data_IF_784265383202
#
_entry.id   IF_784265383202
#
_cell.length_a   1.000
_cell.length_b   1.000
_cell.length_c   1.000
_cell.angle_alpha   90.00
_cell.angle_beta   90.00
_cell.angle_gamma   90.00
#
_symmetry.space_group_name_H-M   'P 1'
#
loop_
_entity.id
_entity.type
_entity.pdbx_description
1 polymer ?
#
# COMPACT_ATOMS: atom_id res chain seq x y z
N UNK A 1 16.59 84.33 27.47
CA UNK A 1 16.97 83.82 26.39
C UNK A 1 16.03 82.38 26.77
N UNK A 2 15.15 81.93 26.04
CA UNK A 2 14.27 80.95 26.63
C UNK A 2 14.09 79.97 25.49
N UNK A 3 14.18 78.75 25.64
CA UNK A 3 14.37 78.04 24.41
C UNK A 3 13.70 76.68 25.03
N UNK A 4 12.52 76.70 24.67
CA UNK A 4 11.23 75.82 25.26
C UNK A 4 11.57 74.04 24.37
N UNK A 5 11.76 73.44 25.13
CA UNK A 5 11.90 72.17 24.91
C UNK A 5 10.67 71.96 24.16
N UNK A 6 10.51 71.30 22.79
CA UNK A 6 9.07 70.30 22.46
C UNK A 6 9.10 68.92 23.16
N UNK A 7 8.71 68.57 23.82
CA UNK A 7 8.33 67.04 24.26
C UNK A 7 7.31 66.82 23.62
N UNK A 8 7.68 66.48 22.39
CA UNK A 8 6.24 65.52 21.63
C UNK A 8 6.32 64.45 22.39
N UNK A 9 4.75 64.29 22.51
CA UNK A 9 4.38 62.86 23.46
C UNK A 9 3.74 62.24 22.08
N UNK A 10 4.71 61.02 22.12
CA UNK A 10 4.53 60.07 20.90
C UNK A 10 2.97 59.53 21.88
N UNK A 11 1.68 59.69 21.49
CA UNK A 11 0.83 58.51 21.73
C UNK A 11 0.95 57.33 21.15
N UNK A 12 1.30 56.19 22.38
CA UNK A 12 1.13 54.96 21.76
C UNK A 12 -0.51 54.85 21.34
N UNK A 13 -0.70 53.98 19.97
CA UNK A 13 -1.99 53.94 19.51
C UNK A 13 -2.23 52.61 20.26
N UNK A 14 -3.57 52.40 21.04
CA UNK A 14 -4.06 51.29 21.94
C UNK A 14 -3.86 49.87 20.82
N UNK A 15 -3.11 48.52 21.03
CA UNK A 15 -3.83 47.61 20.09
C UNK A 15 -4.75 47.37 21.03
N UNK A 16 -5.84 47.35 19.37
CA UNK A 16 -7.14 46.70 20.22
C UNK A 16 -7.09 45.14 20.19
N UNK A 17 -7.41 44.92 21.34
CA UNK A 17 -7.63 43.08 21.25
C UNK A 17 -9.09 43.22 21.34
N UNK A 18 -9.47 43.02 19.86
CA UNK A 18 -11.21 42.48 19.58
C UNK A 18 -10.99 41.40 20.66
N UNK A 19 -11.78 41.17 21.49
CA UNK A 19 -12.31 40.07 22.34
C UNK A 19 -13.60 39.34 20.99
N UNK A 20 -13.21 38.14 20.17
CA UNK A 20 -13.62 37.42 19.56
C UNK A 20 -15.48 37.17 20.19
N UNK A 21 -16.47 37.19 19.81
CA UNK A 21 -17.13 37.12 19.98
C UNK A 21 -17.23 35.46 20.22
N UNK A 22 -18.09 34.91 21.16
CA UNK A 22 -18.37 33.72 21.32
C UNK A 22 -19.27 32.90 21.03
N UNK A 23 -20.22 33.34 19.88
CA UNK A 23 -20.33 32.75 18.36
C UNK A 23 -19.65 32.84 17.15
N UNK A 24 -18.89 33.43 17.15
CA UNK A 24 -17.54 33.52 16.04
C UNK A 24 -16.71 32.17 16.41
N UNK A 25 -16.32 32.39 17.55
CA UNK A 25 -15.24 30.92 18.04
C UNK A 25 -16.15 29.75 17.57
N UNK A 26 -17.06 29.71 18.13
CA UNK A 26 -17.63 28.30 17.98
C UNK A 26 -17.94 28.34 16.26
N UNK A 27 -18.17 29.40 15.38
CA UNK A 27 -18.54 28.98 14.27
C UNK A 27 -17.19 28.43 13.24
N UNK A 28 -16.05 29.45 14.16
CA UNK A 28 -15.01 28.71 13.72
C UNK A 28 -14.28 26.92 13.72
N UNK A 29 -14.60 26.93 14.91
CA UNK A 29 -14.47 25.53 15.52
C UNK A 29 -15.56 24.34 14.75
N UNK A 30 -16.69 24.84 14.79
CA UNK A 30 -17.42 23.86 14.27
C UNK A 30 -16.97 23.61 12.24
N UNK A 31 -16.68 25.36 11.50
CA UNK A 31 -16.23 24.55 10.37
C UNK A 31 -14.76 23.71 10.02
N UNK A 32 -14.06 23.92 10.94
CA UNK A 32 -12.41 23.08 11.51
C UNK A 32 -13.29 22.08 11.91
N UNK A 33 -13.93 21.67 12.45
CA UNK A 33 -14.78 20.08 12.91
C UNK A 33 -14.97 19.74 11.49
N UNK A 34 -15.74 20.52 11.02
CA UNK A 34 -16.32 19.84 9.18
C UNK A 34 -15.28 19.28 8.48
N UNK A 35 -14.63 20.44 8.39
CA UNK A 35 -13.68 20.35 6.89
C UNK A 35 -12.54 18.85 7.52
N UNK A 36 -12.04 19.08 8.76
CA UNK A 36 -11.57 17.76 9.19
C UNK A 36 -11.84 16.65 8.98
N UNK A 37 -13.50 16.26 9.23
CA UNK A 37 -13.77 15.17 8.90
C UNK A 37 -13.95 14.20 7.40
N UNK A 38 -13.97 15.81 6.32
CA UNK A 38 -14.18 15.14 5.00
C UNK A 38 -12.64 15.33 4.66
N UNK A 39 -11.71 15.75 5.08
CA UNK A 39 -10.24 15.27 5.03
C UNK A 39 -10.06 14.00 5.16
N UNK A 40 -10.93 13.72 6.50
CA UNK A 40 -10.22 12.26 7.07
C UNK A 40 -10.85 10.82 6.20
N UNK A 41 -12.61 11.09 5.86
CA UNK A 41 -13.35 10.53 4.70
C UNK A 41 -12.44 10.22 3.84
N UNK A 42 -12.02 11.36 3.14
CA UNK A 42 -11.19 11.50 1.64
C UNK A 42 -10.49 10.70 1.61
N UNK A 43 -8.93 11.49 2.66
CA UNK A 43 -7.58 10.92 2.33
C UNK A 43 -7.77 9.62 3.22
N UNK A 44 -8.14 9.30 4.29
CA UNK A 44 -7.57 8.22 5.36
C UNK A 44 -7.99 6.68 4.45
N UNK A 45 -9.18 6.51 3.86
CA UNK A 45 -9.42 5.09 3.18
C UNK A 45 -8.20 5.41 2.12
N UNK A 46 -8.14 6.06 1.16
CA UNK A 46 -7.84 5.61 0.09
C UNK A 46 -6.56 5.48 0.02
N UNK A 47 -6.00 6.52 0.68
CA UNK A 47 -4.66 6.48 0.92
C UNK A 47 -3.80 4.81 1.75
N UNK A 48 -4.41 4.81 2.83
CA UNK A 48 -4.64 3.65 3.66
C UNK A 48 -4.62 2.57 2.67
N UNK A 49 -5.47 2.09 1.79
CA UNK A 49 -5.81 0.76 0.97
C UNK A 49 -4.27 0.96 -0.50
N UNK A 50 -4.11 2.70 -0.42
CA UNK A 50 -2.97 2.29 -2.09
C UNK A 50 -2.32 2.21 -1.11
N UNK A 51 -1.62 2.11 0.30
CA UNK A 51 -0.16 1.51 1.12
C UNK A 51 -0.58 0.04 1.06
N UNK A 52 -1.77 -0.47 1.79
CA UNK A 52 -2.07 -2.01 1.82
C UNK A 52 -1.64 -2.48 0.73
N UNK A 53 -2.19 -1.86 -0.70
CA UNK A 53 -1.63 -2.32 -2.22
C UNK A 53 0.03 -2.70 -1.91
N UNK A 54 0.11 -1.46 -2.69
CA UNK A 54 1.95 -1.36 -2.41
C UNK A 54 2.70 -2.43 -2.04
N UNK A 55 2.23 -2.47 -0.29
CA UNK A 55 2.53 -3.45 0.82
C UNK A 55 2.60 -4.88 0.08
N UNK A 56 1.43 -4.84 0.17
CA UNK A 56 1.03 -6.51 -0.90
C UNK A 56 2.00 -7.15 -1.50
N UNK A 57 1.61 -6.16 -2.81
CA UNK A 57 2.99 -6.29 -4.11
C UNK A 57 3.93 -6.62 -3.60
N UNK A 58 4.87 -5.84 -2.55
CA UNK A 58 5.94 -5.81 -2.33
C UNK A 58 6.68 -7.46 -1.42
N UNK A 59 5.41 -7.58 -0.69
CA UNK A 59 5.32 -8.90 0.02
C UNK A 59 5.18 -9.98 -0.67
N UNK A 60 3.95 -10.18 -1.79
CA UNK A 60 3.95 -11.04 -2.81
C UNK A 60 5.65 -11.35 -3.55
N UNK A 61 6.05 -9.63 -3.64
CA UNK A 61 7.26 -10.14 -4.88
C UNK A 61 8.96 -10.84 -3.95
N UNK A 62 8.80 -10.62 -2.27
CA UNK A 62 9.77 -10.93 -1.46
C UNK A 62 9.18 -12.86 -1.08
N UNK A 63 7.92 -13.18 -1.27
CA UNK A 63 7.44 -14.68 -1.17
C UNK A 63 7.60 -14.93 -2.34
N UNK A 64 7.90 -15.09 -3.71
CA UNK A 64 8.29 -15.26 -4.95
C UNK A 64 9.77 -15.50 -5.09
N UNK A 65 10.34 -14.44 -4.82
CA UNK A 65 11.74 -14.20 -4.75
C UNK A 65 12.26 -16.01 -3.24
N UNK A 66 11.29 -16.22 -2.13
CA UNK A 66 11.78 -16.92 -1.24
C UNK A 66 11.59 -18.66 -2.06
N UNK A 67 10.69 -18.58 -2.88
CA UNK A 67 10.01 -19.88 -3.62
C UNK A 67 10.86 -20.19 -4.39
N UNK A 68 11.76 -19.48 -5.28
CA UNK A 68 12.67 -19.21 -6.24
C UNK A 68 14.20 -19.97 -4.97
N UNK A 69 14.20 -19.49 -4.17
CA UNK A 69 15.40 -19.94 -3.75
C UNK A 69 15.26 -20.94 -2.55
N UNK A 70 14.27 -21.57 -2.41
CA UNK A 70 13.93 -22.92 -1.66
C UNK A 70 13.76 -23.61 -2.44
N UNK A 71 13.20 -23.14 -3.70
CA UNK A 71 13.32 -24.71 -4.99
C UNK A 71 14.70 -24.84 -5.69
N UNK A 72 15.90 -23.51 -5.61
CA UNK A 72 17.07 -23.83 -6.04
C UNK A 72 18.15 -24.51 -4.65
N UNK A 73 17.22 -24.01 -3.17
CA UNK A 73 17.96 -24.74 -2.09
C UNK A 73 17.92 -26.11 -1.97
N UNK A 74 16.48 -26.62 -2.00
CA UNK A 74 16.16 -28.29 -1.80
C UNK A 74 15.97 -29.01 -3.24
N UNK A 75 16.17 -28.22 -4.37
CA UNK A 75 16.25 -29.51 -5.82
C UNK A 75 14.85 -29.72 -5.93
N UNK A 76 13.75 -29.32 -4.94
CA UNK A 76 12.35 -29.80 -5.15
C UNK A 76 11.77 -28.61 -5.78
N UNK A 77 10.78 -28.65 -6.81
CA UNK A 77 9.84 -27.64 -6.95
C UNK A 77 9.16 -26.56 -6.02
N UNK A 78 8.97 -25.56 -5.98
CA UNK A 78 7.82 -25.00 -5.05
C UNK A 78 7.57 -23.80 -6.08
N UNK A 79 6.28 -23.87 -5.54
CA UNK A 79 5.89 -22.54 -5.80
C UNK A 79 4.18 -22.47 -4.87
N UNK A 80 3.68 -20.81 -5.13
CA UNK A 80 2.83 -20.38 -4.91
C UNK A 80 1.25 -20.50 -5.62
N UNK A 81 -0.12 -21.93 -4.58
CA UNK A 81 -1.05 -21.47 -5.33
C UNK A 81 -1.97 -20.81 -4.59
N UNK A 82 -2.78 -19.61 -5.28
CA UNK A 82 -3.56 -18.82 -5.40
C UNK A 82 -4.67 -19.53 -5.06
N UNK A 83 -5.65 -19.06 -4.49
CA UNK A 83 -7.22 -19.53 -4.02
C UNK A 83 -8.07 -18.15 -4.42
N UNK A 84 -8.61 -18.79 -5.12
CA UNK A 84 -9.85 -17.72 -5.87
C UNK A 84 -11.20 -17.29 -4.98
N UNK A 85 -11.95 -16.14 -5.34
CA UNK A 85 -13.07 -16.24 -4.74
C UNK A 85 -13.86 -15.49 -6.10
N UNK A 86 -14.77 -16.04 -6.92
CA UNK A 86 -14.68 -15.43 -8.02
C UNK A 86 -13.89 -15.58 -8.77
N UNK A 87 -13.62 -14.50 -9.61
CA UNK A 87 -12.43 -14.21 -10.52
C UNK A 87 -11.21 -13.56 -9.50
N UNK A 88 -11.52 -13.15 -8.51
CA UNK A 88 -10.44 -12.65 -7.67
C UNK A 88 -9.48 -13.67 -6.45
N UNK A 89 -8.01 -13.02 -6.21
CA UNK A 89 -7.77 -14.26 -5.46
C UNK A 89 -7.87 -13.99 -4.05
N UNK A 90 -8.10 -14.74 -3.28
CA UNK A 90 -8.30 -14.85 -2.00
C UNK A 90 -7.37 -14.86 -0.99
N UNK A 91 -6.37 -15.56 -1.38
CA UNK A 91 -5.49 -16.03 -0.39
C UNK A 91 -3.89 -16.47 -1.45
N UNK A 92 -3.10 -16.73 -0.95
CA UNK A 92 -2.05 -17.18 -1.38
C UNK A 92 -1.48 -18.36 -0.30
N UNK A 93 -0.91 -19.39 -0.56
CA UNK A 93 -0.21 -20.43 -0.09
C UNK A 93 1.19 -21.30 -0.86
N UNK A 94 2.39 -20.92 0.15
CA UNK A 94 3.69 -21.72 -0.33
C UNK A 94 3.62 -23.19 -0.27
N UNK A 95 3.89 -23.76 -1.54
CA UNK A 95 3.60 -25.74 -1.71
C UNK A 95 5.08 -25.79 -2.46
N UNK A 96 5.34 -27.34 -1.82
CA UNK A 96 6.50 -27.98 -2.47
C UNK A 96 5.73 -29.40 -3.17
N UNK A 97 6.27 -29.25 -4.74
CA UNK A 97 6.43 -30.80 -5.20
C UNK A 97 6.37 -31.80 -4.25
N UNK A 98 5.88 -32.79 -4.18
CA UNK A 98 7.00 -34.38 -3.31
C UNK A 98 5.66 -35.19 -4.10
N UNK A 99 6.78 -36.33 -4.03
CA UNK A 99 6.18 -37.81 -4.28
C UNK A 99 5.04 -38.44 -4.35
N UNK A 100 4.82 -37.94 -3.18
CA UNK A 100 3.50 -38.63 -2.43
C UNK A 100 2.11 -37.16 -2.68
N UNK A 101 2.22 -35.88 -3.17
CA UNK A 101 1.51 -35.30 -3.38
C UNK A 101 2.04 -33.71 -2.93
N UNK A 102 1.06 -32.94 -3.13
CA UNK A 102 1.82 -31.32 -2.77
C UNK A 102 1.95 -30.82 -1.47
N UNK A 103 3.15 -30.53 -1.20
CA UNK A 103 3.11 -30.40 0.75
C UNK A 103 3.17 -28.60 1.17
N UNK A 104 2.15 -28.35 2.02
CA UNK A 104 2.68 -27.24 2.09
C UNK A 104 3.67 -26.98 3.08
N UNK A 105 4.20 -25.74 2.71
CA UNK A 105 5.46 -25.51 3.24
C UNK A 105 5.50 -23.98 4.08
N UNK A 106 4.46 -23.17 3.54
CA UNK A 106 4.07 -21.87 4.85
C UNK A 106 2.15 -21.99 5.13
N UNK A 107 2.30 -20.93 6.11
CA UNK A 107 1.14 -20.18 6.71
C UNK A 107 0.32 -19.76 4.81
N UNK A 108 -0.95 -19.61 4.90
CA UNK A 108 -1.66 -18.64 4.28
C UNK A 108 -1.94 -17.37 4.49
N UNK A 109 -1.46 -16.28 3.52
CA UNK A 109 -1.75 -15.13 3.53
C UNK A 109 -2.88 -14.60 2.37
N UNK A 110 -3.25 -13.99 3.57
CA UNK A 110 -5.03 -13.46 3.12
C UNK A 110 -4.65 -12.25 2.08
N UNK A 111 -5.48 -12.11 0.95
CA UNK A 111 -5.68 -10.81 0.33
C UNK A 111 -6.40 -9.58 1.10
N UNK A 112 -5.44 -8.58 1.18
CA UNK A 112 -6.08 -7.64 1.97
C UNK A 112 -7.74 -7.05 1.38
N UNK A 113 -8.18 -6.48 2.69
CA UNK A 113 -9.82 -6.15 2.02
C UNK A 113 -9.97 -4.83 1.54
N UNK A 114 -10.83 -4.88 0.29
CA UNK A 114 -10.78 -3.42 -1.35
C UNK A 114 -9.41 -3.63 -1.52
N UNK A 115 -9.13 -4.65 -1.82
CA UNK A 115 -7.99 -4.86 -3.31
C UNK A 115 -8.63 -5.92 -3.89
N UNK A 116 -8.57 -6.05 -5.42
CA UNK A 116 -9.32 -6.65 -6.33
C UNK A 116 -7.11 -7.06 -7.03
N UNK A 117 -7.20 -8.54 -6.59
CA UNK A 117 -6.11 -9.02 -7.16
C UNK A 117 -6.31 -10.50 -8.29
N UNK A 118 -5.44 -10.41 -9.45
CA UNK A 118 -5.81 -11.32 -10.53
C UNK A 118 -4.52 -11.64 -10.83
N UNK A 119 -4.23 -13.38 -11.03
CA UNK A 119 -3.14 -13.82 -11.69
C UNK A 119 -3.49 -14.67 -13.22
N UNK A 120 -2.63 -14.43 -13.92
CA UNK A 120 -2.45 -15.17 -14.99
C UNK A 120 -2.76 -16.79 -15.04
N UNK A 121 -2.26 -16.95 -13.68
CA UNK A 121 -2.01 -18.48 -13.42
C UNK A 121 -2.51 -19.03 -12.01
N UNK A 122 -3.22 -20.46 -11.51
CA UNK A 122 -3.54 -20.84 -10.28
C UNK A 122 -2.04 -21.56 -9.36
N UNK A 123 -1.00 -22.19 -10.14
CA UNK A 123 0.29 -22.43 -9.54
C UNK A 123 1.76 -21.38 -10.20
N UNK A 124 1.89 -20.53 -9.31
CA UNK A 124 3.26 -19.53 -9.72
C UNK A 124 4.54 -20.67 -9.31
N UNK A 125 4.92 -21.57 -9.87
CA UNK A 125 6.06 -23.03 -10.49
C UNK A 125 7.14 -22.34 -10.28
N UNK A 126 8.06 -22.59 -9.73
CA UNK A 126 10.16 -22.63 -9.80
C UNK A 126 10.13 -23.86 -10.37
N UNK A 127 11.47 -23.95 -11.02
CA UNK A 127 11.90 -25.04 -11.58
C UNK A 127 12.98 -25.40 -10.92
N UNK A 128 13.82 -26.19 -10.40
CA UNK A 128 15.03 -26.23 -9.43
C UNK A 128 16.32 -25.80 -9.68
N UNK A 129 16.27 -24.73 -11.13
CA UNK A 129 17.03 -24.03 -11.72
C UNK A 129 17.05 -22.52 -11.04
N UNK A 130 15.83 -22.13 -10.35
CA UNK A 130 15.55 -21.34 -9.75
C UNK A 130 14.52 -20.71 -11.19
N UNK A 131 14.64 -20.99 -12.58
CA UNK A 131 13.69 -20.57 -13.09
C UNK A 131 12.25 -20.65 -13.01
N UNK A 132 11.52 -19.68 -13.49
CA UNK A 132 9.93 -20.06 -13.63
C UNK A 132 9.25 -20.51 -14.69
N UNK A 133 7.98 -21.62 -14.36
CA UNK A 133 7.75 -22.42 -15.74
C UNK A 133 7.29 -21.24 -16.89
N UNK A 134 6.83 -20.29 -16.60
CA UNK A 134 5.79 -19.40 -17.47
C UNK A 134 5.92 -17.94 -16.79
N UNK A 135 5.61 -16.84 -17.55
CA UNK A 135 5.36 -15.53 -17.21
C UNK A 135 3.94 -15.59 -16.27
N UNK A 136 4.73 -14.99 -15.00
CA UNK A 136 3.59 -15.09 -14.44
C UNK A 136 3.22 -13.45 -14.02
N UNK A 137 2.12 -13.18 -14.22
CA UNK A 137 1.38 -11.94 -14.05
C UNK A 137 0.51 -12.11 -12.84
N UNK A 138 0.86 -11.16 -11.82
CA UNK A 138 -0.53 -10.44 -10.99
C UNK A 138 -0.58 -9.05 -10.63
N UNK A 139 -1.72 -9.20 -11.19
CA UNK A 139 -2.34 -7.59 -10.78
C UNK A 139 -3.24 -7.58 -9.90
N UNK A 140 -2.80 -6.26 -8.89
CA UNK A 140 -3.43 -6.03 -7.86
C UNK A 140 -3.78 -4.18 -7.85
N UNK A 141 -5.32 -3.96 -7.66
CA UNK A 141 -6.05 -3.01 -7.90
C UNK A 141 -6.64 -2.51 -6.87
N UNK A 142 -5.58 -1.94 -6.41
CA UNK A 142 -6.11 -0.75 -5.38
C UNK A 142 -7.72 0.56 -5.51
N UNK A 143 -8.08 0.97 -4.90
CA UNK A 143 -9.13 2.20 -5.19
C UNK A 143 -8.15 3.56 -6.01
N UNK A 144 -7.09 3.42 -6.12
CA UNK A 144 -6.39 4.64 -6.65
C UNK A 144 -5.55 4.45 -7.43
N UNK A 145 -4.76 3.23 -7.33
CA UNK A 145 -3.52 2.91 -7.36
C UNK A 145 -3.64 1.43 -7.49
N UNK A 146 -2.77 0.86 -9.01
CA UNK A 146 -2.76 -0.46 -8.99
C UNK A 146 -1.09 -0.52 -9.67
N UNK A 147 -1.04 -2.23 -9.43
CA UNK A 147 0.79 -2.80 -9.25
C UNK A 147 0.74 -3.85 -10.00
N UNK A 148 1.76 -4.08 -10.64
CA UNK A 148 2.27 -5.30 -11.14
C UNK A 148 3.26 -5.88 -11.05
N UNK A 149 3.28 -7.46 -10.34
CA UNK A 149 4.33 -7.94 -9.92
C UNK A 149 4.58 -9.22 -11.04
N UNK A 150 5.50 -9.24 -11.81
CA UNK A 150 5.39 -10.26 -13.25
C UNK A 150 6.64 -10.97 -12.18
N UNK A 151 7.09 -12.03 -13.42
CA UNK A 151 7.88 -13.27 -13.34
C UNK A 151 9.07 -13.01 -14.58
N UNK A 152 9.90 -12.87 -15.04
CA UNK A 152 10.64 -13.38 -16.55
C UNK A 152 10.86 -14.94 -16.15
N UNK A 153 10.36 -15.50 -17.55
CA UNK A 153 10.86 -17.07 -17.79
C UNK A 153 11.74 -17.22 -17.52
N UNK A 154 12.76 -18.40 -17.72
CA UNK A 154 14.24 -19.11 -17.17
C UNK A 154 14.93 -18.50 -16.43
N UNK A 155 14.92 -16.92 -15.88
CA UNK A 155 15.76 -16.40 -14.99
C UNK A 155 15.11 -16.44 -13.29
N UNK A 156 13.45 -16.87 -13.30
CA UNK A 156 12.57 -16.27 -12.07
C UNK A 156 12.62 -15.14 -11.56
N UNK A 157 13.16 -13.82 -11.82
CA UNK A 157 13.18 -12.56 -11.61
C UNK A 157 11.84 -12.05 -11.45
N UNK A 158 11.64 -11.73 -10.60
CA UNK A 158 10.48 -10.91 -9.68
C UNK A 158 10.92 -9.65 -9.34
N UNK A 159 9.62 -8.78 -10.51
CA UNK A 159 9.49 -7.13 -10.73
C UNK A 159 8.45 -7.04 -9.75
N UNK A 160 8.73 -5.41 -9.63
CA UNK A 160 6.93 -4.79 -9.46
C UNK A 160 6.88 -3.51 -10.19
N UNK A 161 5.72 -3.22 -10.92
CA UNK A 161 5.39 -2.13 -11.51
C UNK A 161 4.33 -1.73 -10.86
N UNK A 162 4.33 -0.02 -10.71
CA UNK A 162 3.05 0.47 -10.83
C UNK A 162 2.43 1.23 -12.34
N UNK A 163 1.37 0.15 -12.26
CA UNK A 163 0.52 0.46 -13.34
C UNK A 163 -0.61 1.79 -13.23
N UNK A 164 -0.57 2.51 -12.72
CA UNK A 164 -2.02 3.11 -12.39
C UNK A 164 -2.09 3.91 -14.09
N UNK A 165 -3.44 4.03 -14.50
CA UNK A 165 -3.55 4.99 -15.63
C UNK A 165 -3.62 5.81 -15.67
#
# INVERSE_FOLDING_TARGET
>A
MRTQSQNQLRARRPLGWRAFSLLEVTAVVAVIGIVSLAAISRLGNDSLTNLSAEGYARTLQSDLQQVRQRTAATGDNHFLRVTYDGSSISSYVMWRRASGGDVIVDSARTTPVGLVVTSTHADLEFDFDGSSLALYTVTIVGPSRSWQVTTVPATGLCQVFDITP
#
